data_IF_559945466042
#
_entry.id   IF_559945466042
#
_cell.length_a   1.000
_cell.length_b   1.000
_cell.length_c   1.000
_cell.angle_alpha   90.00
_cell.angle_beta   90.00
_cell.angle_gamma   90.00
#
_symmetry.space_group_name_H-M   'P 1'
#
loop_
_entity.id
_entity.type
_entity.pdbx_description
1 polymer ?
#
# COMPACT_ATOMS: atom_id res chain seq x y z
N UNK A 1 -5.99 -61.54 28.44
CA UNK A 1 -4.68 -61.76 28.98
C UNK A 1 -3.78 -60.55 29.18
N UNK A 2 -3.74 -59.81 30.21
CA UNK A 2 -2.57 -60.05 31.09
C UNK A 2 -1.46 -60.58 30.18
N UNK A 3 -0.12 -59.65 30.50
CA UNK A 3 0.32 -59.23 31.83
C UNK A 3 1.18 -58.15 31.60
N UNK A 4 1.28 -57.07 32.49
CA UNK A 4 2.88 -56.43 32.82
C UNK A 4 4.09 -57.13 33.36
N UNK A 5 4.65 -56.76 33.77
CA UNK A 5 6.20 -55.57 33.56
C UNK A 5 7.45 -56.62 33.91
N UNK A 6 8.24 -55.82 33.17
CA UNK A 6 9.92 -56.22 34.15
C UNK A 6 10.45 -55.00 34.11
N UNK A 7 10.89 -53.73 35.48
CA UNK A 7 11.66 -52.75 35.31
C UNK A 7 13.14 -53.82 35.98
N UNK A 8 14.46 -53.43 35.63
CA UNK A 8 15.59 -53.86 36.66
C UNK A 8 16.44 -52.59 36.36
N UNK A 9 16.91 -51.90 37.67
CA UNK A 9 18.09 -51.55 38.45
C UNK A 9 18.92 -51.13 37.82
N UNK A 10 19.55 -50.08 37.23
CA UNK A 10 20.91 -48.96 38.27
C UNK A 10 21.86 -49.51 38.18
N UNK A 11 23.01 -49.22 37.69
CA UNK A 11 24.56 -48.83 38.00
C UNK A 11 24.84 -47.62 38.02
N UNK A 12 25.11 -46.74 38.88
CA UNK A 12 25.77 -45.63 39.32
C UNK A 12 27.46 -45.16 38.86
N UNK A 13 28.42 -44.81 38.73
CA UNK A 13 29.42 -44.83 38.98
C UNK A 13 29.69 -43.38 37.78
N UNK A 14 30.33 -42.18 39.11
CA UNK A 14 31.02 -41.41 39.24
C UNK A 14 31.97 -40.66 38.47
N UNK A 15 32.19 -39.03 38.12
CA UNK A 15 32.63 -38.18 37.59
C UNK A 15 34.25 -38.32 37.42
N UNK A 16 34.34 -38.01 36.32
CA UNK A 16 35.32 -37.03 35.63
C UNK A 16 35.16 -35.46 35.04
N UNK A 17 35.66 -34.59 35.92
CA UNK A 17 35.65 -33.24 35.51
C UNK A 17 36.32 -33.01 34.32
N UNK A 18 36.01 -32.63 33.39
CA UNK A 18 37.20 -31.64 32.13
C UNK A 18 36.23 -29.88 32.24
N UNK A 19 36.46 -29.19 32.32
CA UNK A 19 36.32 -27.94 32.62
C UNK A 19 37.17 -27.47 31.31
N UNK A 20 36.20 -27.01 30.20
CA UNK A 20 36.69 -26.92 28.80
C UNK A 20 35.66 -25.45 28.20
N UNK A 21 36.18 -24.65 28.45
CA UNK A 21 35.48 -23.06 28.29
C UNK A 21 35.36 -23.15 26.65
N UNK A 22 34.53 -23.13 26.31
CA UNK A 22 34.68 -22.40 25.08
C UNK A 22 33.69 -21.59 24.49
N UNK A 23 33.44 -20.14 25.05
CA UNK A 23 32.66 -18.89 24.82
C UNK A 23 32.25 -19.18 22.93
N UNK A 24 31.33 -19.78 22.39
CA UNK A 24 30.73 -19.43 21.16
C UNK A 24 29.52 -19.13 21.64
N UNK A 25 29.08 -17.77 21.34
CA UNK A 25 27.42 -17.23 21.62
C UNK A 25 27.20 -17.47 19.78
N UNK A 26 26.48 -18.57 19.31
CA UNK A 26 25.38 -18.64 18.52
C UNK A 26 24.23 -18.60 18.62
N UNK A 27 23.84 -17.21 19.10
CA UNK A 27 22.63 -16.75 18.73
C UNK A 27 21.99 -17.05 17.21
N UNK A 28 21.22 -17.90 17.66
CA UNK A 28 20.14 -18.89 16.57
C UNK A 28 18.99 -17.82 16.95
N UNK A 29 19.39 -16.51 16.16
CA UNK A 29 17.88 -15.60 16.90
C UNK A 29 17.05 -16.40 15.21
N UNK A 30 16.16 -17.57 16.17
CA UNK A 30 15.07 -17.80 15.42
C UNK A 30 14.20 -16.34 15.30
N UNK A 31 14.01 -15.47 14.18
CA UNK A 31 13.06 -14.58 13.76
C UNK A 31 11.80 -15.29 13.69
N UNK A 32 11.29 -15.17 14.92
CA UNK A 32 9.75 -15.75 15.26
C UNK A 32 9.18 -14.41 14.87
N UNK A 33 8.76 -13.99 13.13
CA UNK A 33 8.13 -13.18 12.36
C UNK A 33 6.56 -13.32 13.60
N UNK A 34 6.93 -12.22 14.42
CA UNK A 34 5.74 -11.52 14.86
C UNK A 34 4.38 -11.21 13.74
N UNK A 35 3.88 -11.89 14.01
CA UNK A 35 2.47 -11.78 13.49
C UNK A 35 1.97 -10.28 13.81
N UNK A 36 2.11 -9.34 13.35
CA UNK A 36 1.32 -8.02 13.58
C UNK A 36 -0.36 -8.81 14.26
N UNK A 37 -0.18 -8.08 15.44
CA UNK A 37 -2.09 -8.52 16.05
C UNK A 37 -2.87 -7.65 14.65
N UNK A 38 -3.85 -8.45 15.05
CA UNK A 38 -4.93 -7.75 14.33
C UNK A 38 -5.22 -6.18 14.74
N UNK A 39 -4.45 -5.49 14.47
CA UNK A 39 -4.88 -4.22 15.02
C UNK A 39 -6.30 -3.61 14.36
N UNK A 40 -6.91 -3.87 15.41
CA UNK A 40 -8.15 -2.77 15.46
C UNK A 40 -7.96 -1.27 14.64
N UNK A 41 -8.15 -0.94 13.46
CA UNK A 41 -7.52 0.18 12.87
C UNK A 41 -7.79 1.02 13.88
N UNK A 42 -6.71 1.61 14.64
CA UNK A 42 -6.50 2.80 15.27
C UNK A 42 -7.51 3.52 15.54
N UNK A 43 -7.57 4.15 15.88
CA UNK A 43 -8.52 5.87 15.87
C UNK A 43 -6.89 6.73 15.33
N UNK A 44 -7.14 7.17 14.28
CA UNK A 44 -5.97 8.00 13.50
C UNK A 44 -6.04 9.39 13.99
N UNK A 45 -5.01 10.13 14.36
CA UNK A 45 -4.29 11.23 14.66
C UNK A 45 -4.13 11.80 13.14
N UNK A 46 -4.81 12.97 12.93
CA UNK A 46 -4.37 14.07 12.11
C UNK A 46 -2.56 14.42 12.10
N UNK A 47 -2.17 14.14 12.94
CA UNK A 47 -0.82 14.06 13.02
C UNK A 47 0.16 13.20 13.03
N UNK A 48 -0.57 12.39 12.44
CA UNK A 48 0.49 11.14 11.67
C UNK A 48 0.55 10.86 10.20
N UNK A 49 -0.22 12.34 9.71
CA UNK A 49 -0.12 12.25 8.08
C UNK A 49 1.50 12.97 8.25
N UNK A 50 1.82 12.82 6.99
CA UNK A 50 3.37 13.14 6.55
C UNK A 50 2.84 14.56 5.35
N UNK A 51 3.81 15.61 6.39
CA UNK A 51 3.17 16.71 5.51
C UNK A 51 4.46 17.22 4.22
N UNK A 52 3.57 18.18 3.50
CA UNK A 52 4.81 18.46 2.31
C UNK A 52 4.11 19.40 1.95
N UNK A 53 5.11 19.77 1.30
CA UNK A 53 4.95 21.93 0.93
C UNK A 53 4.07 21.85 -0.09
N UNK A 54 3.22 20.86 -0.93
CA UNK A 54 2.51 21.36 -1.90
C UNK A 54 1.14 21.29 -1.47
N UNK A 55 0.49 22.61 -2.16
CA UNK A 55 -1.27 22.94 -1.34
C UNK A 55 -1.61 21.23 -1.21
N UNK A 56 -2.86 21.18 -0.46
CA UNK A 56 -3.55 20.26 -0.73
C UNK A 56 -5.32 20.58 -1.20
N UNK A 57 -5.97 19.61 -1.70
CA UNK A 57 -7.09 19.32 -2.03
C UNK A 57 -7.83 18.57 -1.43
N UNK A 58 -9.65 18.99 -0.90
CA UNK A 58 -10.04 17.51 0.02
C UNK A 58 -10.67 16.95 -1.20
N UNK A 59 -11.01 16.02 -1.00
CA UNK A 59 -11.74 15.56 -1.95
C UNK A 59 -13.09 14.74 -0.98
N UNK A 60 -14.02 15.00 -2.06
CA UNK A 60 -15.57 14.69 -1.18
C UNK A 60 -16.12 13.90 -0.88
N UNK A 61 -16.18 13.77 0.37
CA UNK A 61 -16.82 12.07 0.87
C UNK A 61 -18.21 12.38 0.44
N UNK A 62 -18.25 10.90 -0.13
CA UNK A 62 -20.34 10.70 -0.29
C UNK A 62 -20.97 10.68 0.63
N UNK A 63 -20.28 10.58 1.49
CA UNK A 63 -21.51 10.27 3.08
C UNK A 63 -20.46 10.84 4.45
N UNK A 64 -21.53 10.56 5.76
CA UNK A 64 -20.45 11.26 6.65
C UNK A 64 -19.69 10.18 7.22
N UNK A 65 -19.65 8.74 6.68
CA UNK A 65 -18.93 7.81 7.34
C UNK A 65 -17.94 7.27 6.55
N UNK A 66 -17.48 7.95 5.24
CA UNK A 66 -16.29 7.98 4.39
C UNK A 66 -15.29 8.57 5.22
N UNK A 67 -14.04 7.98 4.90
CA UNK A 67 -12.57 8.95 5.14
C UNK A 67 -12.30 10.28 4.69
N UNK A 68 -12.45 11.14 5.29
CA UNK A 68 -12.25 12.68 4.76
C UNK A 68 -10.35 12.51 4.23
N UNK A 69 -10.56 12.90 2.91
CA UNK A 69 -9.64 12.89 2.15
C UNK A 69 -9.13 13.36 1.48
N UNK A 70 -7.16 14.05 1.37
CA UNK A 70 -6.63 15.51 1.08
C UNK A 70 -5.63 14.76 0.16
N UNK A 71 -5.63 15.36 -0.81
CA UNK A 71 -4.21 15.00 -1.84
C UNK A 71 -3.66 16.13 -1.93
N UNK A 72 -2.24 16.28 -2.32
CA UNK A 72 -1.16 17.05 -3.03
C UNK A 72 -1.74 17.35 -4.25
N UNK A 73 -1.51 19.25 -4.66
CA UNK A 73 -1.78 19.61 -5.95
C UNK A 73 -0.85 20.27 -6.15
N UNK A 74 0.52 19.87 -6.87
CA UNK A 74 1.67 20.44 -7.14
C UNK A 74 1.17 21.47 -8.18
N UNK A 75 2.09 22.36 -8.70
CA UNK A 75 1.74 23.21 -9.37
C UNK A 75 1.53 22.52 -10.91
N UNK A 76 0.94 23.35 -11.68
CA UNK A 76 0.95 22.98 -13.38
C UNK A 76 -0.70 21.31 -12.94
N UNK A 77 -0.94 20.85 -11.91
CA UNK A 77 -1.91 19.84 -11.72
C UNK A 77 -3.26 20.63 -11.71
N UNK A 78 -4.05 20.48 -12.07
CA UNK A 78 -5.78 20.21 -12.52
C UNK A 78 -6.40 19.26 -12.12
N UNK A 79 -7.58 19.33 -11.18
CA UNK A 79 -8.57 18.39 -10.76
C UNK A 79 -9.62 18.64 -12.32
N UNK A 80 -9.45 17.65 -12.54
CA UNK A 80 -10.54 17.07 -14.00
C UNK A 80 -11.87 16.31 -12.93
N UNK A 81 -12.88 16.66 -13.63
CA UNK A 81 -14.23 15.95 -13.47
C UNK A 81 -14.57 15.38 -14.95
N UNK A 82 -14.34 13.71 -14.92
CA UNK A 82 -15.06 12.88 -15.84
C UNK A 82 -16.66 12.59 -15.21
N UNK A 83 -17.50 13.69 -16.37
CA UNK A 83 -19.12 12.35 -15.90
C UNK A 83 -19.51 11.53 -15.77
N UNK A 84 -18.30 10.39 -16.96
CA UNK A 84 -18.55 9.05 -17.00
C UNK A 84 -18.07 7.91 -15.88
N UNK A 85 -17.01 8.31 -15.14
CA UNK A 85 -16.14 8.26 -14.33
C UNK A 85 -17.61 6.91 -13.63
N UNK A 86 -16.71 5.85 -12.69
CA UNK A 86 -17.44 5.39 -12.36
C UNK A 86 -17.95 5.36 -10.81
N UNK A 87 -18.73 5.25 -10.28
CA UNK A 87 -18.97 5.69 -9.13
C UNK A 87 -18.43 5.73 -7.59
N UNK A 88 -17.20 5.28 -7.79
CA UNK A 88 -16.40 5.08 -6.58
C UNK A 88 -15.32 5.74 -7.03
N UNK A 89 -14.87 6.03 -8.36
CA UNK A 89 -13.78 6.94 -8.30
C UNK A 89 -14.47 8.48 -7.89
N UNK A 90 -13.39 9.22 -6.84
CA UNK A 90 -13.92 10.27 -6.01
C UNK A 90 -13.19 11.66 -6.60
N UNK A 91 -12.09 11.42 -7.44
CA UNK A 91 -11.13 12.95 -8.05
C UNK A 91 -9.90 11.98 -8.82
N UNK A 92 -10.11 13.03 -9.91
CA UNK A 92 -8.95 12.58 -11.09
C UNK A 92 -8.22 14.18 -10.97
N UNK A 93 -6.84 14.46 -11.09
CA UNK A 93 -5.85 15.87 -11.75
C UNK A 93 -4.54 14.95 -12.43
N UNK A 94 -5.06 15.93 -13.53
CA UNK A 94 -4.46 15.76 -14.67
C UNK A 94 -3.12 16.84 -14.93
N UNK A 95 -1.79 16.67 -15.32
CA UNK A 95 -0.92 17.24 -15.65
C UNK A 95 -0.53 17.02 -16.99
N UNK A 96 -1.08 18.44 -18.03
CA UNK A 96 -1.24 18.50 -19.57
C UNK A 96 0.09 18.88 -19.74
N UNK A 97 0.74 17.93 -20.64
CA UNK A 97 2.09 18.32 -21.26
C UNK A 97 1.96 18.49 -22.72
N UNK A 98 2.76 18.69 -23.85
CA UNK A 98 2.41 18.97 -25.16
C UNK A 98 1.46 18.20 -25.39
N UNK A 99 1.03 18.75 -27.24
CA UNK A 99 0.14 17.72 -27.84
C UNK A 99 0.28 16.39 -28.11
N UNK A 100 1.56 16.09 -28.12
CA UNK A 100 2.21 14.88 -28.69
C UNK A 100 3.02 14.12 -27.60
N UNK A 101 2.78 14.33 -26.15
CA UNK A 101 2.90 13.76 -24.68
C UNK A 101 2.12 13.34 -24.26
N UNK A 102 2.20 12.26 -23.31
CA UNK A 102 1.00 11.26 -22.79
C UNK A 102 1.08 11.83 -21.20
N UNK A 103 -0.35 12.72 -21.06
CA UNK A 103 -0.64 13.21 -19.47
C UNK A 103 -0.63 12.39 -18.43
N UNK A 104 0.35 13.20 -17.34
CA UNK A 104 0.21 12.39 -15.95
C UNK A 104 -0.78 12.57 -15.30
N UNK A 105 -1.60 11.48 -14.95
CA UNK A 105 -2.91 11.42 -14.21
C UNK A 105 -2.47 10.84 -12.92
N UNK A 106 -3.55 11.04 -11.88
CA UNK A 106 -4.24 10.60 -10.66
C UNK A 106 -5.57 10.28 -10.66
N UNK A 107 -6.04 9.02 -10.12
CA UNK A 107 -6.99 8.72 -10.07
C UNK A 107 -7.12 8.13 -8.59
N UNK A 108 -8.32 8.75 -7.57
CA UNK A 108 -8.72 8.00 -6.50
C UNK A 108 -9.80 7.64 -6.40
N UNK A 109 -10.05 6.24 -6.18
CA UNK A 109 -11.31 5.39 -5.94
C UNK A 109 -11.49 4.89 -4.31
N UNK A 110 -12.84 5.15 -4.03
CA UNK A 110 -13.41 4.64 -2.94
C UNK A 110 -13.95 3.54 -2.92
N UNK A 111 -13.94 2.57 -2.33
CA UNK A 111 -15.11 1.48 -2.07
C UNK A 111 -15.29 1.01 -1.08
N UNK A 112 -16.46 0.96 -0.57
CA UNK A 112 -16.75 0.12 0.65
C UNK A 112 -16.87 -0.87 0.50
N UNK A 113 -15.78 -1.42 1.61
CA UNK A 113 -15.81 -3.65 1.87
C UNK A 113 -16.45 -3.60 3.15
N UNK A 114 -17.39 -5.27 2.95
CA UNK A 114 -18.14 -5.33 4.28
C UNK A 114 -17.14 -6.36 5.26
N UNK A 115 -17.21 -6.06 6.51
CA UNK A 115 -16.50 -7.16 7.34
C UNK A 115 -15.48 -8.12 6.81
N UNK A 116 -14.20 -7.61 6.74
CA UNK A 116 -12.77 -8.06 6.03
C UNK A 116 -11.56 -7.83 6.83
N UNK A 117 -10.64 -8.20 7.36
CA UNK A 117 -9.93 -7.54 8.09
C UNK A 117 -8.70 -6.49 6.89
N UNK A 118 -7.98 -5.74 7.28
CA UNK A 118 -7.26 -4.54 6.52
C UNK A 118 -6.33 -5.36 5.84
N UNK A 119 -5.72 -6.99 6.55
CA UNK A 119 -4.59 -7.71 5.56
C UNK A 119 -5.46 -8.23 4.58
N UNK A 120 -6.58 -8.35 5.35
CA UNK A 120 -7.09 -9.46 3.32
C UNK A 120 -7.94 -8.71 2.89
N UNK A 121 -7.90 -7.46 3.22
CA UNK A 121 -8.37 -6.44 2.17
C UNK A 121 -7.25 -5.66 1.51
N UNK A 122 -6.31 -5.62 1.83
CA UNK A 122 -5.09 -4.98 0.95
C UNK A 122 -4.55 -6.25 0.04
N UNK A 123 -4.17 -7.91 0.82
CA UNK A 123 -3.63 -8.64 -0.62
C UNK A 123 -5.36 -9.15 -1.32
N UNK A 124 -6.02 -8.99 -1.38
CA UNK A 124 -7.65 -8.92 -2.31
C UNK A 124 -6.92 -7.71 -3.16
N UNK A 125 -7.02 -6.65 -2.80
CA UNK A 125 -7.07 -5.51 -3.53
C UNK A 125 -5.54 -5.69 -5.01
N UNK A 126 -4.30 -5.90 -3.97
CA UNK A 126 -3.20 -6.21 -4.30
C UNK A 126 -3.60 -7.40 -5.96
N UNK A 127 -4.05 -8.54 -5.91
CA UNK A 127 -4.30 -9.41 -6.02
C UNK A 127 -5.57 -9.26 -7.38
N UNK A 128 -6.41 -8.02 -7.49
CA UNK A 128 -7.33 -7.11 -8.20
C UNK A 128 -6.01 -6.41 -9.33
N UNK A 129 -5.81 -6.13 -8.92
CA UNK A 129 -4.43 -4.79 -9.47
C UNK A 129 -3.69 -5.77 -10.29
N UNK A 130 -3.10 -7.03 -10.23
CA UNK A 130 -2.24 -8.07 -10.65
C UNK A 130 -2.89 -8.63 -12.12
N UNK A 131 -4.29 -8.72 -11.80
CA UNK A 131 -5.17 -9.12 -12.56
C UNK A 131 -5.25 -8.42 -13.57
N UNK A 132 -5.50 -7.32 -13.37
CA UNK A 132 -6.07 -5.92 -14.36
C UNK A 132 -4.64 -5.95 -15.14
N UNK A 133 -3.13 -5.64 -14.42
CA UNK A 133 -1.89 -5.77 -14.85
C UNK A 133 -1.62 -6.64 -15.99
N UNK A 134 -2.14 -8.05 -15.76
CA UNK A 134 -1.59 -9.23 -16.38
C UNK A 134 -2.87 -9.09 -17.73
N UNK A 135 -4.07 -8.80 -17.70
CA UNK A 135 -4.79 -8.49 -18.92
C UNK A 135 -4.56 -7.66 -19.91
N UNK A 136 -3.91 -6.54 -19.28
CA UNK A 136 -3.28 -5.58 -20.15
C UNK A 136 -1.87 -5.93 -20.39
N UNK A 137 -1.12 -7.36 -20.44
CA UNK A 137 0.11 -7.54 -20.54
C UNK A 137 1.31 -6.87 -19.98
N UNK A 138 1.04 -6.49 -18.83
CA UNK A 138 1.75 -5.82 -17.45
C UNK A 138 2.27 -6.84 -16.69
N UNK A 139 3.19 -6.34 -15.73
CA UNK A 139 3.89 -7.20 -14.48
C UNK A 139 4.46 -5.92 -13.94
N UNK A 140 4.17 -6.52 -12.23
CA UNK A 140 4.84 -5.42 -11.42
C UNK A 140 5.92 -5.45 -11.50
N UNK A 141 6.96 -4.58 -11.04
CA UNK A 141 8.53 -4.38 -11.19
C UNK A 141 9.24 -4.95 -10.27
N UNK A 142 8.32 -5.49 -9.08
CA UNK A 142 9.15 -5.86 -7.98
C UNK A 142 8.10 -6.68 -7.08
N UNK A 143 8.75 -6.11 -5.82
CA UNK A 143 7.99 -6.54 -4.85
C UNK A 143 6.67 -5.46 -4.43
N UNK A 144 5.57 -6.11 -3.90
CA UNK A 144 4.64 -5.40 -3.20
C UNK A 144 5.09 -4.56 -1.90
N UNK A 145 5.05 -3.32 -1.38
CA UNK A 145 5.77 -2.70 -0.43
C UNK A 145 4.48 -2.19 0.95
N UNK A 146 4.82 -3.02 2.00
CA UNK A 146 3.83 -2.49 2.92
C UNK A 146 4.24 -1.79 3.98
N UNK A 147 3.15 -0.37 4.31
CA UNK A 147 3.82 0.53 4.92
C UNK A 147 2.43 1.01 5.76
N UNK A 148 2.59 2.05 6.24
CA UNK A 148 1.06 2.91 6.96
C UNK A 148 0.92 4.50 5.71
N UNK A 149 -0.23 5.11 5.81
CA UNK A 149 -0.16 6.07 5.53
C UNK A 149 -1.24 7.22 6.30
N UNK A 150 -0.96 8.44 6.97
CA UNK A 150 -1.44 8.40 7.89
C UNK A 150 -1.80 7.82 9.73
N UNK A 151 -0.71 6.51 9.66
CA UNK A 151 -0.62 5.55 10.53
C UNK A 151 -1.59 4.65 10.41
N UNK A 152 -2.34 4.42 9.08
CA UNK A 152 -3.58 3.01 8.56
C UNK A 152 -2.79 2.06 7.82
N UNK A 153 -2.91 1.26 7.65
CA UNK A 153 -2.52 -0.21 7.26
C UNK A 153 -2.87 0.50 5.48
N UNK A 154 -1.37 0.56 5.01
CA UNK A 154 -1.58 0.98 3.37
C UNK A 154 -0.78 -0.02 2.26
N UNK A 155 -0.23 -0.02 1.34
CA UNK A 155 0.51 -0.94 0.74
C UNK A 155 0.37 -0.28 -0.82
N UNK A 156 1.75 0.12 -1.44
CA UNK A 156 2.31 0.22 -2.49
C UNK A 156 2.62 -0.48 -3.71
N UNK A 157 1.70 -0.47 -4.84
CA UNK A 157 2.27 -1.67 -5.81
C UNK A 157 2.86 -0.67 -7.15
N UNK A 158 4.20 -1.26 -7.89
CA UNK A 158 4.67 -0.23 -9.02
C UNK A 158 4.66 -1.17 -10.56
N UNK A 159 4.62 -0.39 -11.07
CA UNK A 159 4.73 -1.13 -12.58
C UNK A 159 5.38 -0.11 -13.63
N UNK A 160 5.83 -0.48 -14.61
CA UNK A 160 6.44 -0.34 -16.01
C UNK A 160 5.40 -0.43 -16.65
N UNK A 161 4.33 0.68 -17.34
CA UNK A 161 3.33 0.45 -18.43
C UNK A 161 4.14 1.04 -19.67
N UNK A 162 4.26 -0.26 -20.35
CA UNK A 162 4.47 -0.62 -21.85
C UNK A 162 3.59 0.16 -22.75
N UNK A 163 2.47 -0.16 -22.16
CA UNK A 163 1.35 0.39 -23.25
C UNK A 163 1.25 2.14 -24.07
N UNK A 164 1.68 2.76 -23.01
CA UNK A 164 2.62 3.91 -23.90
C UNK A 164 3.42 3.64 -24.71
N UNK A 165 3.11 2.90 -25.80
CA UNK A 165 2.65 3.58 -27.19
C UNK A 165 1.96 2.05 -28.47
N UNK A 166 0.77 1.97 -28.71
CA UNK A 166 0.14 1.24 -29.59
C UNK A 166 0.78 2.17 -30.84
N UNK A 167 1.24 3.47 -30.98
CA UNK A 167 1.63 3.94 -31.83
C UNK A 167 3.17 5.10 -31.90
N UNK A 168 3.49 4.89 -30.54
CA UNK A 168 4.90 5.49 -30.26
C UNK A 168 5.89 5.01 -31.17
N UNK A 169 7.04 5.84 -31.55
CA UNK A 169 8.48 5.73 -32.11
C UNK A 169 8.62 4.14 -31.51
N UNK A 170 9.47 3.53 -31.86
CA UNK A 170 10.31 2.07 -31.49
C UNK A 170 11.44 2.66 -30.82
N UNK A 171 11.18 2.79 -29.09
CA UNK A 171 12.25 3.61 -28.25
C UNK A 171 11.51 4.21 -27.17
N UNK A 172 10.39 4.34 -26.84
CA UNK A 172 9.86 5.33 -26.00
C UNK A 172 9.91 3.92 -24.95
N UNK A 173 10.70 4.59 -23.84
CA UNK A 173 10.55 3.64 -21.96
C UNK A 173 9.68 3.69 -21.45
N UNK A 174 9.24 2.23 -21.08
CA UNK A 174 8.16 2.13 -20.20
C UNK A 174 7.81 3.41 -19.01
N UNK A 175 6.73 4.00 -19.20
CA UNK A 175 6.05 4.61 -18.30
C UNK A 175 6.01 4.16 -16.82
N UNK A 176 6.54 4.70 -15.83
CA UNK A 176 6.03 4.12 -14.32
C UNK A 176 4.63 4.46 -13.38
N UNK A 177 4.42 3.58 -13.31
CA UNK A 177 3.18 3.69 -12.91
C UNK A 177 3.19 2.88 -10.95
N UNK A 178 1.96 3.68 -10.12
CA UNK A 178 2.14 2.95 -8.87
C UNK A 178 0.78 3.07 -8.44
N UNK A 179 0.11 2.18 -8.11
CA UNK A 179 -1.05 1.96 -7.01
C UNK A 179 -0.54 2.03 -5.38
N UNK A 180 -0.96 3.01 -4.89
CA UNK A 180 -1.49 3.21 -3.38
C UNK A 180 -2.53 2.99 -2.67
N UNK A 181 -2.90 1.64 -1.90
CA UNK A 181 -3.79 1.08 -1.41
C UNK A 181 -3.91 1.66 0.31
N UNK A 182 -4.70 2.04 0.67
CA UNK A 182 -5.22 2.19 2.18
C UNK A 182 -6.25 1.84 2.56
N UNK A 183 -6.36 1.12 3.79
CA UNK A 183 -7.15 0.50 4.30
C UNK A 183 -7.72 1.51 5.66
N UNK A 184 -8.93 2.05 5.42
CA UNK A 184 -9.29 3.15 6.43
C UNK A 184 -11.22 2.35 7.35
N UNK A 185 -11.21 3.17 8.38
CA UNK A 185 -12.67 3.01 8.87
C UNK A 185 -13.46 3.74 9.02
N UNK A 186 -14.54 3.80 9.20
CA UNK A 186 -15.78 5.04 9.87
C UNK A 186 -17.18 4.29 9.37
N UNK A 187 -17.76 5.43 10.65
CA UNK A 187 -19.27 4.88 10.61
C UNK A 187 -19.46 2.85 11.36
N UNK A 188 -18.27 2.31 11.39
CA UNK A 188 -18.51 0.72 11.10
C UNK A 188 -18.27 0.27 10.31
N UNK A 189 -18.13 1.02 9.13
CA UNK A 189 -17.55 0.09 7.12
C UNK A 189 -16.01 0.24 7.54
N UNK A 190 -15.86 -0.83 6.71
CA UNK A 190 -14.15 -0.81 6.28
C UNK A 190 -14.47 0.26 4.70
N UNK A 191 -13.56 0.85 4.35
CA UNK A 191 -13.06 1.27 3.06
C UNK A 191 -12.23 0.75 2.65
N UNK A 192 -11.80 0.68 1.01
CA UNK A 192 -10.60 0.84 0.11
C UNK A 192 -10.48 1.79 -0.06
N UNK A 193 -9.09 2.52 -0.09
CA UNK A 193 -8.71 3.76 -0.72
C UNK A 193 -7.89 3.36 -1.40
N UNK A 194 -7.79 3.58 -2.87
CA UNK A 194 -7.11 3.08 -3.80
C UNK A 194 -6.88 4.34 -4.76
N UNK A 195 -5.22 4.96 -4.68
CA UNK A 195 -4.57 6.15 -5.14
C UNK A 195 -3.87 4.86 -6.82
N UNK A 196 -4.15 5.18 -7.86
CA UNK A 196 -3.24 5.05 -8.99
C UNK A 196 -2.70 6.42 -9.85
N UNK A 197 -1.39 6.68 -10.06
CA UNK A 197 -0.61 6.88 -10.24
C UNK A 197 0.20 6.85 -11.87
N UNK A 198 0.31 7.82 -12.29
CA UNK A 198 1.27 7.30 -13.71
C UNK A 198 1.33 8.14 -14.87
N UNK A 199 2.47 8.61 -15.56
CA UNK A 199 2.73 9.66 -16.03
C UNK A 199 4.36 8.98 -17.32
N UNK A 200 4.75 10.15 -17.49
CA UNK A 200 6.42 9.84 -18.38
C UNK A 200 7.46 9.15 -17.59
N UNK A 201 8.23 8.30 -17.91
CA UNK A 201 9.34 8.08 -17.18
C UNK A 201 10.53 8.55 -17.21
N UNK A 202 11.04 9.49 -17.91
CA UNK A 202 12.02 10.72 -18.00
C UNK A 202 11.38 12.30 -17.57
N UNK A 203 10.62 12.54 -17.20
CA UNK A 203 10.02 13.66 -16.64
C UNK A 203 10.50 13.68 -15.45
N UNK A 204 10.74 15.17 -15.27
CA UNK A 204 11.55 15.05 -13.23
C UNK A 204 10.37 15.87 -12.80
N UNK A 205 9.29 16.05 -13.58
CA UNK A 205 8.16 16.72 -12.89
C UNK A 205 7.19 15.68 -12.37
N UNK A 206 7.12 15.11 -13.11
CA UNK A 206 6.75 13.44 -13.17
C UNK A 206 6.99 13.07 -11.51
N UNK A 207 8.27 12.70 -11.57
CA UNK A 207 8.74 12.02 -10.72
C UNK A 207 8.55 12.55 -9.16
N UNK A 208 8.77 13.80 -9.49
CA UNK A 208 8.69 14.51 -8.22
C UNK A 208 7.18 15.16 -8.08
N UNK A 209 6.49 15.19 -8.20
CA UNK A 209 5.27 15.07 -8.10
C UNK A 209 4.77 13.56 -7.58
N UNK A 210 5.31 12.89 -8.60
CA UNK A 210 4.39 11.47 -7.83
C UNK A 210 4.84 11.09 -6.60
N UNK A 211 6.24 11.69 -6.44
CA UNK A 211 6.52 11.40 -4.92
C UNK A 211 5.92 12.31 -4.06
N UNK A 212 5.76 13.78 -4.13
CA UNK A 212 4.98 14.70 -3.35
C UNK A 212 3.76 14.29 -3.11
N UNK A 213 2.32 13.54 -3.92
CA UNK A 213 1.57 13.11 -4.17
C UNK A 213 1.08 12.03 -3.47
N UNK A 214 2.45 10.83 -3.23
CA UNK A 214 2.10 9.82 -2.96
C UNK A 214 2.37 9.77 -1.29
N UNK A 215 3.54 10.27 -1.25
CA UNK A 215 3.43 11.02 0.03
C UNK A 215 2.91 11.73 1.25
N UNK A 216 2.26 12.40 0.43
CA UNK A 216 1.37 13.56 1.33
C UNK A 216 -0.25 13.61 1.08
N UNK A 217 -0.17 12.69 0.56
CA UNK A 217 -2.07 11.52 0.56
C UNK A 217 -2.13 11.74 2.29
N UNK A 218 -3.27 12.70 2.36
CA UNK A 218 -3.78 11.99 3.44
C UNK A 218 -5.33 11.00 3.63
N UNK A 219 -5.11 10.56 4.79
CA UNK A 219 -6.67 9.44 4.82
C UNK A 219 -6.62 9.44 6.23
N UNK A 220 -8.01 10.64 6.47
CA UNK A 220 -8.50 10.83 7.82
C UNK A 220 -9.63 10.49 7.97
N UNK A 221 -9.91 10.67 10.15
CA UNK A 221 -10.98 9.74 9.68
C UNK A 221 -12.42 10.59 9.29
N UNK A 222 -13.33 9.85 9.76
CA UNK A 222 -14.66 10.01 8.89
C UNK A 222 -15.25 11.78 10.06
N UNK A 223 -15.80 12.20 9.17
CA UNK A 223 -16.31 13.63 10.25
C UNK A 223 -15.00 14.49 11.12
N UNK A 224 -13.42 14.00 10.35
CA UNK A 224 -12.75 15.12 10.93
C UNK A 224 -13.23 16.62 10.30
N UNK A 225 -13.11 17.22 11.60
CA UNK A 225 -13.23 18.95 11.42
C UNK A 225 -11.63 19.30 10.48
N UNK A 226 -12.28 19.89 9.00
CA UNK A 226 -11.08 20.26 8.47
C UNK A 226 -11.58 22.05 9.04
#
# INVERSE_FOLDING_TARGET
MNTAPTVKKLITVTAVAATVALAGVGCTAVTAGTAMPDRDVAAVSDTACRDVDAPKVEIAAANTAEPQLRIPQPEGWTTTTDPEAAPDIRFTQTFELSEDESPHVVVVAVSEVANISAEALLDKGSADIVALLEEDGLSLDGAVEDHTVCGLPARTLSWEDTRISEDAPAGDEPAPAAALQVVAKGGGRTYHVLLMIGGEYDNPTYQRDAEAILAGFEVLPANSRI
#
